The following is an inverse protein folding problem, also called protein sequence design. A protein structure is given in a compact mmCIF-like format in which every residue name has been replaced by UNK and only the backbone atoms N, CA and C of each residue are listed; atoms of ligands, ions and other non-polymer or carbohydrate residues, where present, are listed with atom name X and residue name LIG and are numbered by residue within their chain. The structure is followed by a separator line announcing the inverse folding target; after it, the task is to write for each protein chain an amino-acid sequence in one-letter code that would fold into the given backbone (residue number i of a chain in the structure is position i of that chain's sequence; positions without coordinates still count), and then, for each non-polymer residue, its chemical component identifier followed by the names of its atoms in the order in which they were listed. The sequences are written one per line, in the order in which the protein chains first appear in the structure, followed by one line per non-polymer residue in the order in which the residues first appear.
data_IF_931216632433
#
_entry.id   IF_931216632433
#
_cell.length_a   1.000
_cell.length_b   1.000
_cell.length_c   1.000
_cell.angle_alpha   90.00
_cell.angle_beta   90.00
_cell.angle_gamma   90.00
#
_symmetry.space_group_name_H-M   'P 1'
#
loop_
_entity.id
_entity.type
_entity.pdbx_description
1 polymer ?
#
# COMPACT_ATOMS: atom_id res chain seq x y z
N UNK A 1 -5.90 -46.30 -18.16
CA UNK A 1 -7.14 -45.86 -18.94
C UNK A 1 -8.70 -46.46 -17.85
N UNK A 2 -9.49 -45.33 -17.85
CA UNK A 2 -10.70 -45.58 -16.89
C UNK A 2 -11.66 -46.05 -17.57
N UNK A 3 -12.03 -47.34 -17.34
CA UNK A 3 -13.18 -48.15 -18.12
C UNK A 3 -14.81 -47.42 -17.50
N UNK A 4 -14.96 -47.18 -18.41
CA UNK A 4 -16.80 -46.71 -18.06
C UNK A 4 -17.07 -47.54 -17.28
N UNK A 5 -18.25 -47.28 -16.43
CA UNK A 5 -18.87 -48.12 -15.67
C UNK A 5 -20.05 -48.83 -16.40
N UNK A 6 -21.04 -47.83 -17.22
CA UNK A 6 -21.81 -48.57 -17.87
C UNK A 6 -21.07 -48.71 -19.89
N UNK A 7 -21.36 -49.21 -20.86
CA UNK A 7 -21.99 -48.68 -22.34
C UNK A 7 -23.17 -48.82 -22.35
N UNK A 8 -23.45 -47.34 -23.19
CA UNK A 8 -25.06 -47.13 -23.88
C UNK A 8 -24.46 -47.23 -25.51
N UNK A 9 -25.19 -48.40 -26.05
CA UNK A 9 -25.18 -48.13 -27.52
C UNK A 9 -26.36 -48.70 -28.70
N UNK A 10 -26.34 -48.58 -29.60
CA UNK A 10 -27.55 -48.92 -30.57
C UNK A 10 -27.72 -50.08 -30.91
N UNK A 11 -28.55 -50.66 -31.22
CA UNK A 11 -29.41 -51.84 -32.21
C UNK A 11 -30.34 -51.66 -32.99
N UNK A 12 -30.40 -51.58 -34.04
CA UNK A 12 -31.51 -51.17 -34.22
C UNK A 12 -31.49 -49.94 -34.73
N UNK A 13 -33.19 -49.44 -33.82
CA UNK A 13 -34.34 -48.36 -33.38
C UNK A 13 -34.09 -48.04 -31.89
N UNK A 14 -33.40 -49.00 -31.02
CA UNK A 14 -33.37 -48.69 -29.64
C UNK A 14 -32.21 -48.60 -28.74
N UNK A 15 -31.68 -48.13 -27.70
CA UNK A 15 -30.50 -47.60 -27.44
C UNK A 15 -30.67 -49.32 -26.39
N UNK A 16 -29.68 -49.68 -26.13
CA UNK A 16 -29.23 -50.86 -24.78
C UNK A 16 -27.98 -50.30 -24.25
N UNK A 17 -28.08 -50.83 -22.99
CA UNK A 17 -27.00 -50.33 -22.19
C UNK A 17 -26.41 -51.50 -21.63
N UNK A 18 -25.05 -51.81 -21.28
CA UNK A 18 -24.46 -53.05 -20.62
C UNK A 18 -23.85 -52.12 -19.42
N UNK A 19 -23.70 -52.93 -18.13
CA UNK A 19 -23.26 -52.28 -16.62
C UNK A 19 -21.80 -52.93 -16.52
N UNK A 20 -20.65 -52.10 -15.93
CA UNK A 20 -19.51 -53.16 -16.23
C UNK A 20 -19.48 -53.52 -14.45
N UNK A 21 -19.05 -54.77 -14.55
CA UNK A 21 -19.12 -55.42 -12.88
C UNK A 21 -17.49 -55.53 -12.59
N UNK A 22 -17.13 -54.53 -11.59
CA UNK A 22 -16.11 -54.18 -11.01
C UNK A 22 -15.22 -55.67 -10.28
N UNK A 23 -16.01 -56.29 -10.07
CA UNK A 23 -15.41 -58.09 -9.08
C UNK A 23 -15.35 -58.62 -10.04
N UNK A 24 -15.95 -59.17 -11.47
CA UNK A 24 -15.45 -60.06 -12.35
C UNK A 24 -15.03 -59.78 -13.49
N UNK A 25 -14.35 -58.29 -13.70
CA UNK A 25 -13.98 -57.38 -14.55
C UNK A 25 -14.43 -57.32 -16.09
N UNK A 26 -15.65 -57.64 -16.19
CA UNK A 26 -16.70 -57.93 -17.15
C UNK A 26 -17.93 -57.50 -17.58
N UNK A 27 -18.40 -56.87 -18.53
CA UNK A 27 -19.76 -56.52 -19.03
C UNK A 27 -20.88 -57.35 -18.46
N UNK A 28 -21.92 -56.66 -17.76
CA UNK A 28 -23.10 -57.80 -17.71
C UNK A 28 -23.95 -57.61 -19.34
N UNK A 29 -24.55 -58.56 -19.88
CA UNK A 29 -25.29 -58.61 -20.38
C UNK A 29 -26.57 -57.48 -20.72
N UNK A 30 -26.21 -57.56 -21.96
CA UNK A 30 -26.60 -56.06 -22.76
C UNK A 30 -28.19 -55.96 -22.42
N UNK A 31 -29.08 -54.91 -21.96
CA UNK A 31 -30.27 -54.59 -21.58
C UNK A 31 -31.06 -53.98 -22.77
N UNK A 32 -32.27 -54.30 -23.30
CA UNK A 32 -32.59 -53.06 -24.03
C UNK A 32 -33.20 -52.00 -22.87
N UNK A 33 -33.29 -50.91 -23.18
CA UNK A 33 -33.90 -49.80 -22.88
C UNK A 33 -35.32 -48.92 -23.15
N UNK A 34 -36.13 -50.03 -24.23
CA UNK A 34 -37.19 -49.72 -25.14
C UNK A 34 -36.93 -48.38 -25.74
N UNK A 35 -36.07 -47.33 -25.68
CA UNK A 35 -35.92 -46.16 -26.05
C UNK A 35 -35.28 -45.97 -27.65
N UNK A 36 -36.10 -45.33 -28.37
CA UNK A 36 -35.14 -45.04 -29.36
C UNK A 36 -34.77 -43.60 -29.20
N UNK A 37 -34.93 -42.41 -28.74
CA UNK A 37 -34.09 -41.36 -27.95
C UNK A 37 -33.18 -41.56 -27.18
N UNK A 38 -31.61 -41.19 -27.20
CA UNK A 38 -30.77 -41.29 -26.22
C UNK A 38 -30.83 -40.96 -25.19
N UNK A 39 -31.35 -39.79 -24.63
CA UNK A 39 -32.01 -39.03 -23.58
C UNK A 39 -32.65 -39.45 -22.75
N UNK A 40 -33.67 -39.79 -23.30
CA UNK A 40 -35.04 -40.60 -22.69
C UNK A 40 -34.02 -42.27 -21.78
N UNK A 41 -32.91 -42.74 -23.02
CA UNK A 41 -32.56 -44.49 -22.66
C UNK A 41 -31.44 -43.93 -21.29
N UNK A 42 -31.07 -42.63 -21.37
CA UNK A 42 -30.39 -42.57 -20.19
C UNK A 42 -31.14 -42.12 -18.74
N UNK A 43 -32.29 -41.66 -19.20
CA UNK A 43 -33.00 -41.55 -17.66
C UNK A 43 -33.61 -43.19 -17.18
N UNK A 44 -33.72 -43.92 -18.02
CA UNK A 44 -33.93 -45.57 -17.93
C UNK A 44 -32.89 -46.20 -17.37
N UNK A 45 -31.69 -45.57 -17.71
CA UNK A 45 -30.55 -46.31 -17.23
C UNK A 45 -30.66 -45.74 -16.10
N UNK A 46 -30.65 -44.11 -15.59
CA UNK A 46 -30.52 -43.62 -14.70
C UNK A 46 -31.53 -44.34 -13.42
N UNK A 47 -32.58 -44.43 -13.96
CA UNK A 47 -33.50 -45.08 -13.04
C UNK A 47 -33.10 -46.68 -12.55
N UNK A 48 -32.64 -47.26 -13.54
CA UNK A 48 -32.10 -49.13 -13.23
C UNK A 48 -30.97 -48.88 -11.90
N UNK A 49 -30.12 -47.49 -12.37
CA UNK A 49 -28.71 -47.45 -11.21
C UNK A 49 -29.55 -46.94 -9.99
N UNK A 50 -31.10 -46.43 -9.80
CA UNK A 50 -31.26 -46.07 -8.35
C UNK A 50 -32.05 -47.18 -7.76
N UNK A 51 -32.89 -47.50 -8.71
CA UNK A 51 -34.19 -49.00 -8.61
C UNK A 51 -33.52 -50.55 -8.55
N UNK A 52 -32.33 -50.55 -9.18
CA UNK A 52 -31.92 -51.64 -9.63
C UNK A 52 -32.36 -52.12 -10.94
N UNK A 53 -31.46 -52.80 -11.80
CA UNK A 53 -32.08 -53.51 -13.02
C UNK A 53 -32.95 -54.46 -13.10
N UNK A 54 -33.90 -54.88 -13.66
CA UNK A 54 -34.65 -55.42 -13.52
C UNK A 54 -34.17 -57.29 -13.35
N UNK A 55 -33.27 -57.80 -13.01
CA UNK A 55 -32.83 -59.05 -12.71
C UNK A 55 -32.60 -59.53 -11.69
N UNK A 56 -32.73 -60.77 -11.22
CA UNK A 56 -32.61 -61.02 -9.81
C UNK A 56 -30.69 -61.82 -9.68
N UNK A 57 -29.77 -61.59 -10.92
CA UNK A 57 -28.66 -61.90 -9.93
C UNK A 57 -27.79 -60.75 -9.42
N UNK A 58 -27.70 -61.46 -8.34
CA UNK A 58 -26.81 -60.87 -6.84
C UNK A 58 -25.76 -59.52 -6.91
N UNK A 59 -25.74 -59.20 -8.29
CA UNK A 59 -24.52 -57.78 -8.19
C UNK A 59 -25.02 -56.27 -8.43
N UNK A 60 -26.46 -55.85 -8.29
CA UNK A 60 -27.32 -54.70 -8.21
C UNK A 60 -27.46 -54.02 -6.85
N UNK A 61 -27.17 -54.28 -5.66
CA UNK A 61 -26.59 -53.88 -4.81
C UNK A 61 -25.73 -52.56 -4.43
N UNK A 62 -24.53 -53.51 -5.39
CA UNK A 62 -23.03 -53.03 -5.18
C UNK A 62 -22.76 -51.94 -6.46
N UNK A 63 -23.32 -51.84 -7.02
CA UNK A 63 -23.44 -51.17 -8.48
C UNK A 63 -24.07 -49.52 -7.64
N UNK A 64 -24.91 -50.00 -7.12
CA UNK A 64 -25.85 -48.40 -6.40
C UNK A 64 -25.37 -47.71 -6.02
N UNK A 65 -24.72 -47.99 -4.87
CA UNK A 65 -23.84 -47.22 -4.16
C UNK A 65 -22.63 -46.74 -4.67
N UNK A 66 -22.13 -46.97 -5.80
CA UNK A 66 -20.50 -46.58 -6.51
C UNK A 66 -21.07 -45.50 -7.73
N UNK A 67 -22.22 -45.87 -8.47
CA UNK A 67 -22.76 -44.91 -9.48
C UNK A 67 -23.50 -43.96 -9.39
N UNK A 68 -24.27 -44.03 -7.54
CA UNK A 68 -25.09 -42.13 -7.39
C UNK A 68 -24.00 -41.14 -7.46
N UNK A 69 -23.15 -41.28 -6.80
CA UNK A 69 -22.04 -40.62 -6.45
C UNK A 69 -21.71 -39.63 -7.89
N UNK A 70 -21.03 -40.76 -8.58
CA UNK A 70 -20.46 -40.28 -10.05
C UNK A 70 -21.32 -39.52 -10.89
N UNK A 71 -22.94 -40.09 -10.77
CA UNK A 71 -24.15 -39.56 -11.02
C UNK A 71 -24.22 -37.99 -10.67
N UNK A 72 -24.48 -37.67 -9.13
CA UNK A 72 -24.68 -36.49 -8.79
C UNK A 72 -23.71 -36.00 -9.12
N UNK A 73 -22.53 -36.30 -9.01
CA UNK A 73 -21.24 -35.24 -9.60
C UNK A 73 -21.43 -34.78 -10.59
N UNK A 74 -21.67 -35.41 -11.85
CA UNK A 74 -22.14 -35.25 -13.06
C UNK A 74 -22.82 -34.43 -13.71
N UNK A 75 -24.33 -34.47 -12.52
CA UNK A 75 -25.62 -33.41 -12.87
C UNK A 75 -24.75 -32.11 -12.21
N UNK A 76 -24.45 -32.08 -10.65
CA UNK A 76 -24.12 -31.14 -10.89
C UNK A 76 -22.83 -30.21 -11.44
N UNK A 77 -22.09 -30.93 -11.97
CA UNK A 77 -21.28 -30.19 -13.43
C UNK A 77 -21.97 -29.36 -14.59
N UNK A 78 -23.02 -30.01 -15.00
CA UNK A 78 -23.60 -30.23 -16.29
C UNK A 78 -24.81 -29.68 -16.34
N UNK A 79 -25.82 -29.70 -15.09
CA UNK A 79 -27.19 -29.05 -15.30
C UNK A 79 -27.06 -27.85 -14.39
N UNK A 80 -28.08 -26.91 -15.37
CA UNK A 80 -28.42 -26.06 -14.88
C UNK A 80 -28.99 -25.55 -13.40
N UNK A 81 -28.10 -24.98 -12.67
CA UNK A 81 -28.71 -25.89 -11.07
C UNK A 81 -28.75 -24.29 -10.34
N UNK A 82 -29.86 -23.55 -9.87
CA UNK A 82 -30.34 -22.68 -9.19
C UNK A 82 -29.75 -22.66 -8.28
N UNK A 83 -29.49 -20.89 -7.60
CA UNK A 83 -29.26 -20.94 -6.32
C UNK A 83 -29.86 -22.00 -5.29
N UNK A 84 -31.04 -22.20 -5.09
CA UNK A 84 -32.03 -22.81 -4.11
C UNK A 84 -31.35 -24.28 -4.50
N UNK A 85 -31.08 -25.21 -5.79
CA UNK A 85 -31.03 -26.20 -6.08
C UNK A 85 -29.13 -25.87 -5.23
N UNK A 86 -28.34 -25.15 -5.54
CA UNK A 86 -26.71 -25.41 -4.74
C UNK A 86 -26.95 -25.02 -3.20
N UNK A 87 -27.96 -24.37 -2.78
CA UNK A 87 -28.20 -24.52 -1.11
C UNK A 87 -28.32 -25.67 -0.48
N UNK A 88 -29.43 -26.25 -1.40
CA UNK A 88 -30.06 -27.68 -1.48
C UNK A 88 -28.71 -28.86 -0.93
N UNK A 89 -27.93 -28.93 -2.00
CA UNK A 89 -26.63 -29.86 -2.24
C UNK A 89 -25.80 -29.60 -0.71
N UNK A 90 -25.62 -27.94 -0.79
CA UNK A 90 -24.69 -27.68 0.98
C UNK A 90 -25.43 -28.10 2.46
N UNK A 91 -26.24 -27.86 1.97
CA UNK A 91 -27.25 -28.42 3.07
C UNK A 91 -27.31 -30.03 3.52
N UNK A 92 -27.49 -30.58 2.34
CA UNK A 92 -27.23 -32.54 2.39
C UNK A 92 -25.91 -32.83 2.74
N UNK A 93 -24.76 -31.87 2.85
CA UNK A 93 -23.68 -32.24 2.59
C UNK A 93 -23.21 -31.56 4.31
N UNK A 94 -23.83 -30.85 4.50
CA UNK A 94 -24.00 -30.56 6.01
C UNK A 94 -24.59 -31.13 6.91
N UNK A 95 -25.76 -31.94 6.91
CA UNK A 95 -26.11 -32.86 7.56
C UNK A 95 -25.80 -34.25 7.49
N UNK A 96 -24.41 -33.99 6.79
CA UNK A 96 -23.67 -35.61 6.79
C UNK A 96 -22.13 -35.03 8.05
N UNK A 97 -21.97 -33.97 7.64
CA UNK A 97 -21.12 -33.53 8.46
C UNK A 97 -19.61 -33.27 7.54
N UNK A 98 -20.14 -33.61 6.12
CA UNK A 98 -19.06 -33.51 5.37
C UNK A 98 -18.07 -31.78 5.52
N UNK A 99 -18.74 -30.61 5.59
CA UNK A 99 -18.80 -29.52 5.09
C UNK A 99 -19.60 -28.68 6.66
N UNK A 100 -18.44 -27.66 7.02
CA UNK A 100 -18.83 -27.28 8.05
C UNK A 100 -19.22 -25.39 7.66
N UNK A 101 -18.29 -25.27 6.69
CA UNK A 101 -18.42 -23.92 6.57
C UNK A 101 -18.76 -23.36 5.13
N UNK A 102 -19.69 -23.78 4.07
CA UNK A 102 -20.22 -23.75 2.79
C UNK A 102 -21.08 -22.60 2.54
N UNK A 103 -21.06 -21.38 2.36
CA UNK A 103 -21.99 -20.37 1.90
C UNK A 103 -22.55 -20.71 0.27
N UNK A 104 -23.49 -20.93 -0.25
CA UNK A 104 -24.03 -20.75 -1.22
C UNK A 104 -23.92 -19.12 -1.53
N UNK A 105 -23.25 -19.03 -2.59
CA UNK A 105 -22.98 -17.74 -3.35
C UNK A 105 -23.80 -17.61 -4.59
N UNK A 106 -24.78 -16.86 -4.83
CA UNK A 106 -25.20 -16.92 -6.11
C UNK A 106 -23.91 -16.08 -6.86
N UNK A 107 -24.02 -16.82 -8.34
CA UNK A 107 -22.76 -16.65 -9.03
C UNK A 107 -23.44 -15.47 -9.61
N UNK A 108 -22.81 -14.22 -9.16
CA UNK A 108 -23.41 -13.11 -9.67
C UNK A 108 -22.57 -13.15 -10.93
N UNK A 109 -22.62 -12.31 -11.85
CA UNK A 109 -21.75 -11.16 -12.83
C UNK A 109 -21.42 -10.94 -11.79
N UNK A 110 -19.84 -11.34 -11.55
CA UNK A 110 -18.78 -10.90 -11.09
C UNK A 110 -18.54 -9.07 -11.37
N UNK A 111 -18.24 -8.28 -10.86
CA UNK A 111 -18.17 -6.90 -10.69
C UNK A 111 -16.91 -7.30 -11.56
N UNK A 112 -15.75 -6.51 -12.68
CA UNK A 112 -14.71 -6.91 -13.17
C UNK A 112 -13.62 -6.39 -11.93
N UNK A 113 -12.81 -7.15 -11.53
CA UNK A 113 -11.67 -6.31 -10.66
C UNK A 113 -11.43 -4.94 -10.87
N UNK A 114 -11.11 -4.54 -11.72
CA UNK A 114 -10.52 -3.07 -11.78
C UNK A 114 -11.60 -1.94 -11.92
N UNK A 115 -13.05 -2.26 -12.61
CA UNK A 115 -14.46 -1.70 -11.91
C UNK A 115 -14.14 -1.22 -10.33
N UNK A 116 -14.56 -2.51 -9.79
CA UNK A 116 -14.47 -2.63 -8.06
C UNK A 116 -13.61 -1.39 -7.79
N UNK A 117 -12.04 -1.86 -7.87
CA UNK A 117 -11.09 -0.94 -7.38
C UNK A 117 -11.45 0.36 -7.47
N UNK A 118 -11.82 0.79 -8.57
CA UNK A 118 -11.62 1.93 -9.31
C UNK A 118 -12.89 2.91 -7.92
N UNK A 119 -14.02 1.97 -7.51
CA UNK A 119 -15.34 2.40 -7.12
C UNK A 119 -14.92 2.39 -5.84
N UNK A 120 -14.27 1.37 -5.24
CA UNK A 120 -13.42 0.95 -4.24
C UNK A 120 -12.82 2.34 -3.30
N UNK A 121 -11.87 3.10 -4.18
CA UNK A 121 -10.81 4.27 -4.01
C UNK A 121 -11.62 5.50 -4.56
N UNK A 122 -12.65 5.30 -4.87
CA UNK A 122 -13.61 6.84 -4.86
C UNK A 122 -14.10 7.44 -4.10
N UNK A 123 -13.41 8.52 -3.57
CA UNK A 123 -13.67 9.24 -2.13
C UNK A 123 -15.25 9.55 -1.67
N UNK A 124 -16.07 10.21 -2.75
CA UNK A 124 -17.47 10.39 -2.65
C UNK A 124 -17.95 9.12 -2.54
N UNK A 125 -18.27 8.30 -3.61
CA UNK A 125 -18.58 7.23 -3.58
C UNK A 125 -18.59 5.73 -3.18
N UNK A 126 -17.61 5.74 -2.46
CA UNK A 126 -16.74 4.46 -1.69
C UNK A 126 -17.70 4.40 -0.57
N UNK A 127 -18.38 3.00 -0.94
CA UNK A 127 -18.66 2.71 0.57
C UNK A 127 -17.89 2.05 1.81
N UNK A 128 -16.51 1.72 1.42
CA UNK A 128 -15.42 1.87 2.40
C UNK A 128 -15.09 2.87 2.84
N UNK A 129 -15.30 4.24 2.39
CA UNK A 129 -14.76 5.57 3.19
C UNK A 129 -15.83 5.83 3.81
N UNK A 130 -16.85 5.63 3.51
CA UNK A 130 -18.23 5.87 4.48
C UNK A 130 -18.23 5.08 5.78
N UNK A 131 -18.21 3.98 5.60
CA UNK A 131 -18.09 3.20 6.40
C UNK A 131 -16.04 3.89 7.87
N UNK A 132 -15.19 4.18 7.05
CA UNK A 132 -14.32 4.40 7.90
C UNK A 132 -14.44 5.77 8.25
N UNK A 133 -15.67 6.76 7.91
CA UNK A 133 -16.26 7.83 8.35
C UNK A 133 -16.69 7.99 9.38
N UNK A 134 -17.50 6.52 9.17
CA UNK A 134 -19.02 6.21 10.35
C UNK A 134 -18.09 5.69 11.30
N UNK A 135 -16.76 5.16 11.63
CA UNK A 135 -16.27 4.46 12.75
C UNK A 135 -15.16 5.50 13.14
N UNK A 136 -15.88 6.67 12.80
CA UNK A 136 -14.30 8.23 13.02
C UNK A 136 -13.01 7.92 12.98
N UNK A 137 -12.68 6.65 11.92
CA UNK A 137 -11.49 6.84 11.00
C UNK A 137 -11.13 7.45 10.15
N UNK A 138 -10.14 8.33 9.98
CA UNK A 138 -9.54 9.19 9.32
C UNK A 138 -9.10 8.71 7.44
N UNK A 139 -9.43 8.73 6.80
CA UNK A 139 -9.29 8.98 5.48
C UNK A 139 -9.38 9.65 4.39
N UNK A 140 -8.44 10.28 4.09
CA UNK A 140 -8.00 11.27 2.84
C UNK A 140 -8.26 11.30 1.29
N UNK A 141 -8.89 12.35 0.58
CA UNK A 141 -9.03 12.81 0.00
C UNK A 141 -7.70 12.21 -1.34
N UNK A 142 -6.87 12.99 -0.91
CA UNK A 142 -4.74 12.60 -1.14
C UNK A 142 -5.00 11.32 -1.31
N UNK A 143 -5.03 10.38 -0.02
CA UNK A 143 -4.95 9.17 0.32
C UNK A 143 -5.62 8.39 -0.85
N UNK A 144 -7.17 8.12 -0.97
CA UNK A 144 -8.00 7.31 -2.33
C UNK A 144 -7.25 7.95 -3.62
N UNK A 145 -6.67 9.47 -4.01
CA UNK A 145 -6.42 9.52 -4.82
C UNK A 145 -4.97 8.93 -5.34
N UNK A 146 -3.90 8.57 -4.31
CA UNK A 146 -3.00 7.95 -4.82
C UNK A 146 -2.98 6.43 -4.49
N UNK A 147 -3.73 6.00 -4.40
CA UNK A 147 -4.37 4.54 -4.35
C UNK A 147 -4.98 4.41 -6.07
N UNK A 148 -5.82 5.04 -6.33
CA UNK A 148 -6.02 5.23 -7.83
C UNK A 148 -5.06 5.62 -8.72
N UNK A 149 -4.00 5.88 -8.45
CA UNK A 149 -3.36 6.01 -9.33
C UNK A 149 -2.24 4.86 -9.77
N UNK A 150 -1.76 3.88 -8.18
CA UNK A 150 -1.60 2.49 -8.53
C UNK A 150 -2.10 2.03 -9.09
N UNK A 151 -3.92 2.11 -9.03
CA UNK A 151 -4.70 0.86 -9.95
C UNK A 151 -4.12 0.92 -10.99
N UNK A 152 -4.44 2.97 -11.67
CA UNK A 152 -4.24 2.63 -12.79
C UNK A 152 -2.76 2.78 -13.94
N UNK A 153 -1.73 2.85 -12.76
CA UNK A 153 -0.49 3.06 -13.57
C UNK A 153 -0.26 1.15 -13.44
N UNK A 154 -0.57 0.56 -12.27
CA UNK A 154 0.03 -0.80 -12.47
C UNK A 154 -1.01 -1.85 -12.11
N UNK A 155 -2.17 -1.90 -11.77
CA UNK A 155 -3.32 -2.83 -12.09
C UNK A 155 -4.22 -2.98 -12.78
N UNK A 156 -4.42 -2.05 -13.45
CA UNK A 156 -5.32 -1.90 -14.67
C UNK A 156 -4.29 -2.15 -15.34
N UNK A 157 -3.06 -2.36 -15.95
CA UNK A 157 -2.22 -2.90 -16.98
C UNK A 157 -2.12 -4.18 -17.00
N UNK A 158 -1.92 -5.09 -15.66
CA UNK A 158 -1.48 -6.12 -15.57
C UNK A 158 -2.68 -7.39 -15.64
N UNK A 159 -3.90 -6.74 -14.89
CA UNK A 159 -5.62 -7.58 -14.85
C UNK A 159 -6.03 -7.22 -16.05
N UNK A 160 -5.80 -6.23 -16.64
CA UNK A 160 -7.21 -6.30 -17.91
C UNK A 160 -8.17 -5.74 -17.27
N UNK A 161 -8.84 -5.42 -18.18
CA UNK A 161 -10.48 -4.77 -17.81
C UNK A 161 -11.23 -6.02 -17.24
N UNK A 162 -11.19 -7.11 -17.94
CA UNK A 162 -12.28 -8.42 -18.32
C UNK A 162 -12.26 -9.31 -16.85
N UNK A 163 -11.09 -9.28 -16.14
CA UNK A 163 -10.65 -10.05 -14.77
C UNK A 163 -12.18 -9.84 -13.90
N UNK A 164 -12.29 -11.44 -13.75
CA UNK A 164 -13.54 -10.81 -12.68
C UNK A 164 -13.00 -10.46 -11.11
N UNK A 165 -13.69 -9.86 -10.76
CA UNK A 165 -13.38 -9.82 -8.91
C UNK A 165 -13.24 -11.48 -8.56
N UNK A 166 -14.15 -12.19 -8.43
CA UNK A 166 -14.43 -13.76 -8.05
C UNK A 166 -13.33 -14.58 -8.27
N UNK A 167 -12.99 -14.01 -9.59
CA UNK A 167 -11.65 -14.91 -9.90
C UNK A 167 -10.53 -14.89 -9.57
N UNK A 168 -9.86 -13.58 -9.12
CA UNK A 168 -8.63 -12.89 -8.21
C UNK A 168 -8.01 -14.40 -7.28
N UNK A 169 -7.25 -14.94 -7.73
CA UNK A 169 -6.56 -15.77 -6.80
C UNK A 169 -5.14 -15.34 -6.02
N UNK A 170 -4.59 -16.00 -4.87
CA UNK A 170 -3.73 -15.54 -4.22
C UNK A 170 -2.51 -15.89 -5.37
N UNK A 171 -2.51 -16.73 -6.21
CA UNK A 171 -1.34 -16.53 -7.41
C UNK A 171 -0.97 -15.72 -8.40
N UNK A 172 -2.70 -15.21 -8.46
CA UNK A 172 -2.32 -13.76 -9.48
C UNK A 172 -1.64 -12.40 -8.69
N UNK A 173 -1.90 -12.50 -7.58
CA UNK A 173 -1.30 -11.74 -6.78
C UNK A 173 -0.37 -11.59 -6.42
N UNK A 174 0.42 -12.60 -6.00
CA UNK A 174 1.43 -13.27 -5.77
C UNK A 174 3.09 -12.86 -7.40
N UNK A 175 2.45 -13.73 -8.21
CA UNK A 175 2.92 -13.02 -9.62
C UNK A 175 3.10 -11.91 -10.06
N UNK A 176 1.53 -10.89 -10.02
CA UNK A 176 1.84 -9.29 -10.05
C UNK A 176 3.00 -8.71 -9.11
N UNK A 177 2.98 -9.21 -7.68
CA UNK A 177 3.83 -8.50 -6.69
C UNK A 177 5.21 -8.99 -7.59
N UNK A 178 5.45 -10.12 -8.29
CA UNK A 178 7.20 -10.15 -8.90
C UNK A 178 7.14 -9.44 -10.22
N UNK A 179 5.89 -9.56 -10.73
CA UNK A 179 6.47 -8.82 -12.22
C UNK A 179 6.57 -6.95 -11.57
N UNK A 180 5.68 -6.48 -10.52
CA UNK A 180 6.37 -5.48 -9.85
C UNK A 180 7.79 -4.98 -9.94
N UNK A 181 8.08 -5.73 -8.77
CA UNK A 181 9.66 -6.01 -8.36
C UNK A 181 10.81 -6.13 -9.38
N UNK A 182 10.74 -7.18 -10.23
CA UNK A 182 11.33 -7.86 -11.21
C UNK A 182 11.46 -7.10 -12.76
N UNK A 183 10.27 -6.95 -13.44
CA UNK A 183 9.63 -6.12 -14.63
C UNK A 183 10.21 -5.27 -14.90
N UNK A 184 8.87 -4.28 -13.34
CA UNK A 184 9.47 -3.10 -13.04
C UNK A 184 10.07 -2.26 -12.27
N UNK A 185 10.90 -3.16 -11.72
CA UNK A 185 12.11 -2.45 -11.11
C UNK A 185 12.05 -2.11 -9.91
N UNK A 186 10.62 -1.73 -9.19
CA UNK A 186 10.02 -0.86 -8.09
C UNK A 186 10.72 -1.36 -6.80
N UNK A 187 11.25 -0.10 -6.06
CA UNK A 187 11.83 -0.12 -4.70
C UNK A 187 10.54 -1.06 -4.10
N UNK A 188 11.39 -1.86 -3.07
CA UNK A 188 10.18 -2.68 -1.94
C UNK A 188 8.99 -1.81 -1.40
N UNK A 189 9.19 -0.45 -0.87
CA UNK A 189 8.14 0.19 -0.31
C UNK A 189 7.08 0.50 -1.49
N UNK A 190 7.91 1.00 -2.62
CA UNK A 190 6.51 1.16 -3.50
C UNK A 190 5.73 -0.07 -4.20
N UNK A 191 6.52 -1.09 -4.35
CA UNK A 191 5.37 -2.46 -4.55
C UNK A 191 4.78 -2.82 -2.98
N UNK A 192 5.54 -2.54 -2.08
CA UNK A 192 4.10 -2.96 -1.09
C UNK A 192 3.09 -1.83 -1.03
N UNK A 193 3.34 -0.87 -1.79
CA UNK A 193 2.28 0.78 -1.82
C UNK A 193 1.04 0.09 -3.19
N UNK A 194 2.04 -0.29 -3.59
CA UNK A 194 1.21 -0.48 -4.91
C UNK A 194 0.24 -1.63 -4.61
N UNK A 195 0.65 -2.92 -4.06
CA UNK A 195 -0.17 -3.90 -3.62
C UNK A 195 -1.20 -3.43 -2.75
N UNK A 196 -0.82 -2.61 -1.78
CA UNK A 196 -1.96 -2.24 -0.57
C UNK A 196 -3.20 -1.53 -1.67
N UNK A 197 -3.26 -1.34 -2.61
CA UNK A 197 -3.95 -0.02 -3.14
C UNK A 197 -4.96 -1.55 -3.47
N UNK A 198 -4.63 -2.45 -3.80
CA UNK A 198 -5.87 -3.67 -4.40
C UNK A 198 -6.21 -4.71 -2.93
N UNK A 199 -5.09 -4.85 -2.35
CA UNK A 199 -5.65 -6.03 -1.30
C UNK A 199 -6.23 -5.38 0.08
N UNK A 200 -6.10 -4.28 0.18
CA UNK A 200 -6.98 -3.40 1.28
C UNK A 200 -8.49 -3.71 0.64
N UNK A 201 -8.76 -3.14 -0.49
CA UNK A 201 -9.92 -3.58 -1.06
C UNK A 201 -10.43 -4.82 -1.22
N UNK A 202 -9.37 -6.03 -1.55
CA UNK A 202 -9.59 -7.54 -1.69
C UNK A 202 -10.23 -7.97 0.07
N UNK A 203 -9.43 -7.57 0.70
CA UNK A 203 -9.68 -7.98 2.09
C UNK A 203 -11.39 -7.23 2.69
N UNK A 204 -11.70 -6.09 2.66
CA UNK A 204 -12.74 -5.26 2.53
C UNK A 204 -13.99 -6.18 1.99
N UNK A 205 -13.54 -6.41 0.40
CA UNK A 205 -14.48 -7.05 -0.47
C UNK A 205 -14.99 -8.83 0.16
N UNK A 206 -13.84 -9.61 1.11
CA UNK A 206 -14.07 -10.53 1.80
C UNK A 206 -14.72 -10.47 2.98
N UNK A 207 -14.92 -9.75 3.44
CA UNK A 207 -15.44 -8.86 4.84
C UNK A 207 -16.71 -8.87 4.93
N UNK A 208 -16.99 -8.05 3.84
CA UNK A 208 -18.20 -7.77 2.90
C UNK A 208 -19.14 -8.78 1.94
N UNK A 209 -19.06 -9.97 2.00
CA UNK A 209 -19.21 -11.67 1.39
C UNK A 209 -19.31 -11.07 -0.14
N UNK A 210 -18.50 -10.07 -0.68
CA UNK A 210 -18.57 -10.15 -2.04
C UNK A 210 -17.45 -11.06 -2.72
N UNK A 211 -17.06 -11.64 -2.06
CA UNK A 211 -15.92 -12.42 -2.81
C UNK A 211 -15.82 -13.57 -1.10
N UNK A 212 -15.72 -14.99 -1.52
CA UNK A 212 -16.13 -16.12 -0.45
C UNK A 212 -14.34 -15.94 0.82
N UNK A 213 -13.48 -15.40 0.17
CA UNK A 213 -12.43 -15.30 1.16
C UNK A 213 -11.60 -14.25 0.25
N UNK A 214 -10.17 -13.66 1.34
CA UNK A 214 -9.22 -12.84 0.65
C UNK A 214 -8.33 -13.40 0.02
N UNK A 215 -8.49 -13.08 -1.25
CA UNK A 215 -6.93 -13.69 -2.25
C UNK A 215 -5.09 -13.36 -1.89
N UNK A 216 -5.35 -12.41 -0.86
CA UNK A 216 -4.20 -11.12 -0.43
C UNK A 216 -3.90 -11.96 1.02
N UNK A 217 -4.93 -13.23 1.64
CA UNK A 217 -4.64 -13.55 2.90
C UNK A 217 -3.04 -13.99 2.90
N UNK A 218 -1.78 -13.34 4.06
CA UNK A 218 -0.89 -14.61 4.09
C UNK A 218 0.36 -14.21 2.97
N UNK A 219 -0.19 -12.93 1.92
CA UNK A 219 0.88 -12.56 1.14
C UNK A 219 2.34 -11.97 2.23
N UNK A 220 3.19 -12.09 1.75
CA UNK A 220 4.78 -11.47 2.13
C UNK A 220 4.98 -10.52 1.58
N UNK A 221 5.24 -9.36 2.17
CA UNK A 221 5.55 -7.96 2.19
C UNK A 221 7.03 -8.27 1.77
N UNK A 222 7.54 -7.14 0.68
CA UNK A 222 8.82 -6.82 0.42
C UNK A 222 9.57 -5.98 1.78
N UNK A 223 11.08 -6.67 2.12
CA UNK A 223 11.83 -6.18 2.61
C UNK A 223 12.78 -5.45 1.96
N UNK A 224 13.25 -3.96 2.07
CA UNK A 224 14.64 -3.46 1.75
C UNK A 224 14.84 -2.21 2.18
N UNK A 225 16.42 -1.93 2.39
CA UNK A 225 17.22 -0.57 2.79
C UNK A 225 16.37 0.47 2.29
N UNK A 226 15.69 1.30 3.42
CA UNK A 226 15.70 2.59 3.37
C UNK A 226 16.88 3.38 3.04
N UNK A 227 16.20 4.17 1.61
CA UNK A 227 17.36 4.98 1.01
C UNK A 227 17.28 5.79 2.07
N UNK A 228 18.34 6.47 3.36
CA UNK A 228 18.49 7.59 4.13
C UNK A 228 18.37 8.83 3.65
N UNK A 229 17.94 9.56 3.57
CA UNK A 229 17.68 11.13 3.21
C UNK A 229 19.34 11.64 3.64
N UNK A 230 19.45 12.62 2.51
CA UNK A 230 20.61 13.37 2.50
C UNK A 230 20.55 14.74 3.50
N UNK A 231 22.16 14.89 4.15
CA UNK A 231 22.00 16.55 4.75
C UNK A 231 22.83 17.24 4.38
N UNK A 232 22.57 17.97 4.73
CA UNK A 232 23.42 19.08 4.62
C UNK A 232 24.50 19.29 5.28
N UNK A 233 25.82 19.61 5.34
CA UNK A 233 26.29 20.28 6.60
C UNK A 233 26.18 21.57 6.51
N UNK A 234 26.93 22.04 8.01
CA UNK A 234 26.58 23.28 8.51
C UNK A 234 27.20 24.67 7.71
N UNK A 235 28.57 24.68 7.39
CA UNK A 235 29.06 25.23 6.29
C UNK A 235 28.34 25.17 5.09
N UNK A 236 27.36 23.90 4.62
CA UNK A 236 26.83 24.30 3.02
C UNK A 236 25.31 25.22 3.66
N UNK A 237 24.95 24.52 4.60
CA UNK A 237 23.86 25.44 5.27
C UNK A 237 24.20 26.73 5.28
N UNK A 238 25.04 27.49 5.94
CA UNK A 238 25.85 29.07 5.95
C UNK A 238 25.37 29.63 4.46
N UNK A 239 26.58 28.65 3.58
CA UNK A 239 27.09 29.37 2.04
C UNK A 239 25.17 29.32 1.39
N UNK A 240 24.50 28.29 2.06
CA UNK A 240 23.24 27.93 0.58
C UNK A 240 22.30 29.23 1.19
N UNK A 241 21.93 29.57 2.46
CA UNK A 241 21.67 30.98 2.95
C UNK A 241 21.81 32.38 2.87
N UNK A 242 22.99 32.49 2.96
CA UNK A 242 23.48 33.53 2.26
C UNK A 242 23.38 33.68 1.04
N UNK A 243 23.29 32.94 -0.37
CA UNK A 243 22.73 32.96 -1.40
C UNK A 243 21.55 33.66 -1.45
N UNK A 244 21.53 34.37 -2.89
CA UNK A 244 20.08 34.97 -2.82
C UNK A 244 19.58 34.17 -4.17
N UNK A 245 18.13 34.00 -3.07
CA UNK A 245 16.77 33.21 -3.61
C UNK A 245 16.26 33.61 -4.67
N UNK A 246 16.08 32.91 -5.79
CA UNK A 246 14.79 33.47 -6.86
C UNK A 246 13.82 33.64 -6.06
N UNK A 247 13.44 33.15 -5.01
CA UNK A 247 11.72 33.01 -4.81
C UNK A 247 12.02 33.44 -3.14
N UNK A 248 11.63 34.53 -2.34
CA UNK A 248 12.03 34.89 -1.12
C UNK A 248 10.84 33.83 -0.07
N UNK A 249 9.65 33.65 -0.62
CA UNK A 249 8.55 32.89 0.28
C UNK A 249 9.40 31.39 0.48
N UNK A 250 10.09 30.60 -0.49
CA UNK A 250 10.55 29.50 -0.55
C UNK A 250 12.16 29.71 0.10
N UNK A 251 12.86 30.55 0.24
CA UNK A 251 13.90 31.20 0.96
C UNK A 251 13.33 30.80 2.60
N UNK A 252 12.57 31.84 2.85
CA UNK A 252 12.01 31.78 4.09
C UNK A 252 11.40 30.39 4.95
N UNK A 253 10.86 29.81 4.15
CA UNK A 253 9.91 28.38 4.31
C UNK A 253 10.96 27.16 4.25
N UNK A 254 12.02 27.38 3.86
CA UNK A 254 13.20 26.65 4.29
C UNK A 254 14.04 26.80 5.42
N UNK A 255 14.64 28.32 5.79
CA UNK A 255 15.19 28.32 6.94
C UNK A 255 14.23 27.76 8.42
N UNK A 256 12.52 28.50 7.87
CA UNK A 256 11.70 28.08 9.12
C UNK A 256 11.87 26.51 9.43
N UNK A 257 12.08 25.64 8.16
CA UNK A 257 12.00 23.89 8.14
C UNK A 257 13.37 23.76 9.04
N UNK A 258 14.52 24.54 8.24
CA UNK A 258 16.02 24.30 9.12
C UNK A 258 15.47 24.17 10.54
N UNK A 259 15.21 25.30 11.08
CA UNK A 259 14.94 25.88 12.70
C UNK A 259 13.89 25.24 13.39
N UNK A 260 12.98 24.82 12.93
CA UNK A 260 12.01 23.80 14.14
C UNK A 260 11.51 22.56 13.47
N UNK A 261 11.86 21.85 12.16
CA UNK A 261 11.74 20.85 11.86
C UNK A 261 10.21 20.63 11.68
N UNK A 262 9.13 21.36 11.18
CA UNK A 262 7.68 21.84 10.83
C UNK A 262 7.60 20.82 8.84
N UNK A 263 6.62 20.38 9.01
CA UNK A 263 6.72 19.64 7.85
C UNK A 263 6.22 20.98 6.81
N UNK A 264 6.17 20.32 5.68
CA UNK A 264 5.85 21.46 4.36
C UNK A 264 4.56 21.81 4.11
N UNK A 265 3.81 20.93 4.95
CA UNK A 265 2.39 21.52 4.95
C UNK A 265 1.47 21.81 6.23
N UNK A 266 2.77 21.80 7.09
CA UNK A 266 2.09 22.46 8.45
C UNK A 266 2.50 24.17 7.94
N UNK A 267 3.83 24.44 7.15
CA UNK A 267 4.49 25.34 7.02
C UNK A 267 3.06 26.26 6.02
N UNK A 268 2.67 25.40 5.12
CA UNK A 268 1.95 26.48 4.03
C UNK A 268 0.54 26.36 4.71
N UNK A 269 0.64 26.15 5.75
CA UNK A 269 -0.78 25.72 6.70
C UNK A 269 -0.85 27.23 7.49
N UNK A 270 0.04 28.00 7.82
CA UNK A 270 0.68 28.67 8.73
C UNK A 270 -0.56 30.06 8.50
N UNK A 271 -0.93 30.88 9.58
CA UNK A 271 -1.65 32.31 9.51
C UNK A 271 -0.81 32.86 10.28
N UNK A 272 -1.03 34.33 9.89
CA UNK A 272 -1.03 35.28 11.00
C UNK A 272 -1.37 35.17 12.24
N UNK A 273 -2.31 35.00 13.03
CA UNK A 273 -2.81 34.68 14.03
C UNK A 273 -1.91 33.13 14.75
N UNK A 274 -0.91 32.59 13.82
CA UNK A 274 -0.14 31.34 13.99
C UNK A 274 0.86 32.16 15.07
N UNK A 275 1.11 33.45 14.67
CA UNK A 275 2.95 33.66 14.77
C UNK A 275 2.92 34.17 16.60
N UNK A 276 3.52 33.98 17.24
CA UNK A 276 3.49 34.59 18.61
C UNK A 276 4.48 34.94 19.17
N UNK A 277 4.76 35.66 19.94
CA UNK A 277 6.58 36.36 20.01
C UNK A 277 7.71 35.83 19.92
N UNK A 278 7.48 34.31 20.72
CA UNK A 278 8.28 33.60 20.62
C UNK A 278 8.44 32.23 20.35
N UNK A 279 6.99 32.05 19.69
CA UNK A 279 6.77 30.60 19.19
C UNK A 279 5.72 30.53 17.99
N UNK A 280 5.44 29.34 17.50
CA UNK A 280 4.16 29.59 16.51
C UNK A 280 3.10 28.38 17.28
N UNK A 281 2.07 28.29 17.16
CA UNK A 281 1.19 27.92 16.44
C UNK A 281 0.68 27.32 16.01
N UNK A 282 1.29 25.40 15.42
CA UNK A 282 1.51 24.20 14.78
C UNK A 282 -0.23 23.90 14.87
N UNK A 283 -1.64 24.40 14.25
CA UNK A 283 -2.85 23.87 14.20
C UNK A 283 -3.44 22.86 13.03
N UNK A 284 -2.67 23.24 11.70
CA UNK A 284 -2.95 23.08 10.97
C UNK A 284 -2.15 22.08 9.17
N UNK A 285 -2.76 21.53 8.81
CA UNK A 285 -1.40 21.70 7.70
C UNK A 285 -2.69 21.77 6.36
N UNK A 286 -1.93 21.85 4.97
CA UNK A 286 -2.29 21.63 3.86
C UNK A 286 -2.13 21.44 2.76
N UNK A 287 -2.77 21.10 2.67
CA UNK A 287 -1.98 20.33 0.47
C UNK A 287 -3.25 20.17 -0.16
N UNK A 288 -2.81 20.21 -1.64
CA UNK A 288 -3.75 20.85 -2.54
C UNK A 288 -5.23 19.80 -3.01
N UNK A 289 -4.99 18.81 -2.10
CA UNK A 289 -6.52 17.47 -2.32
C UNK A 289 -7.31 17.96 -1.03
N UNK A 290 -6.76 18.17 -0.04
CA UNK A 290 -7.17 18.38 1.23
C UNK A 290 -8.04 19.29 1.91
N UNK A 291 -7.02 20.42 1.25
CA UNK A 291 -7.62 22.08 1.02
C UNK A 291 -6.58 22.29 2.92
N UNK A 292 -7.12 23.01 3.49
CA UNK A 292 -6.87 22.93 5.06
C UNK A 292 -7.30 21.94 6.27
N UNK A 293 -6.77 21.35 6.94
CA UNK A 293 -6.79 20.34 7.63
C UNK A 293 -6.27 20.09 8.99
N UNK A 294 -6.72 19.77 9.61
CA UNK A 294 -5.99 19.38 11.56
C UNK A 294 -4.61 18.76 11.21
N UNK A 295 -3.68 18.69 12.11
CA UNK A 295 -2.05 18.36 12.10
C UNK A 295 -2.44 16.89 11.65
N UNK A 296 -1.48 15.64 11.27
CA UNK A 296 -1.47 14.24 11.01
C UNK A 296 -1.95 13.83 12.46
N UNK A 297 -1.45 14.27 13.60
CA UNK A 297 -2.14 13.51 14.61
C UNK A 297 -2.87 14.25 15.69
N UNK A 298 -4.03 15.19 15.16
CA UNK A 298 -4.90 16.16 15.46
C UNK A 298 -4.36 16.45 16.81
N UNK A 299 -3.10 16.89 17.27
CA UNK A 299 -2.67 17.44 18.36
C UNK A 299 -2.35 18.84 17.99
N UNK A 300 -2.81 19.96 18.17
CA UNK A 300 -2.10 21.34 18.55
C UNK A 300 -0.78 21.07 19.11
N UNK A 301 0.08 22.12 18.78
CA UNK A 301 1.55 22.56 19.33
C UNK A 301 2.45 23.59 18.91
N UNK A 302 2.49 23.80 20.26
CA UNK A 302 3.82 25.11 19.74
C UNK A 302 5.57 24.95 19.66
N UNK A 303 6.21 25.80 19.13
CA UNK A 303 6.96 25.05 18.64
C UNK A 303 8.09 26.84 18.61
N UNK A 304 9.02 26.66 19.78
CA UNK A 304 9.69 28.20 19.66
C UNK A 304 10.28 28.84 18.31
N UNK A 305 10.15 29.92 17.99
CA UNK A 305 10.88 30.52 16.96
C UNK A 305 11.64 31.40 17.41
N UNK A 306 13.09 31.70 16.63
CA UNK A 306 14.39 32.35 16.73
C UNK A 306 13.53 33.89 16.22
N UNK A 307 13.78 35.03 16.57
CA UNK A 307 13.02 36.64 16.54
C UNK A 307 13.78 36.40 14.81
N UNK A 308 14.82 36.57 14.13
CA UNK A 308 15.51 36.86 13.08
C UNK A 308 14.37 36.08 11.76
N UNK A 309 13.35 34.68 12.07
CA UNK A 309 12.50 34.22 11.13
C UNK A 309 11.40 34.80 11.50
N UNK A 310 10.79 35.11 12.74
CA UNK A 310 9.45 35.87 13.28
C UNK A 310 9.69 37.46 12.15
N UNK A 311 10.66 37.79 12.46
CA UNK A 311 10.48 39.37 11.68
C UNK A 311 10.34 38.75 9.79
N UNK A 312 10.92 37.75 9.51
CA UNK A 312 10.92 37.26 7.75
C UNK A 312 9.51 36.80 7.88
N UNK A 313 8.51 36.33 8.87
CA UNK A 313 7.37 35.28 8.49
C UNK A 313 6.64 36.91 8.20
N UNK A 314 6.38 37.96 9.36
CA UNK A 314 5.50 39.12 9.15
C UNK A 314 5.93 40.01 8.39
N UNK A 315 7.17 39.96 7.71
CA UNK A 315 7.38 40.37 6.29
C UNK A 315 6.75 40.00 5.01
N UNK A 316 6.47 38.85 4.90
CA UNK A 316 6.06 37.90 4.24
C UNK A 316 4.37 37.87 4.29
N UNK A 317 3.83 38.35 5.66
CA UNK A 317 2.58 38.44 5.69
C UNK A 317 2.57 39.59 5.09
N UNK A 318 3.39 40.97 5.62
CA UNK A 318 2.85 42.22 5.14
C UNK A 318 2.69 42.20 3.56
N UNK A 319 3.77 41.77 2.95
CA UNK A 319 3.98 41.34 1.43
C UNK A 319 2.52 40.97 0.72
N UNK A 320 1.95 39.88 1.04
CA UNK A 320 0.36 39.70 0.64
C UNK A 320 -0.42 40.81 0.20
N UNK A 321 -0.80 41.16 -1.10
CA UNK A 321 -1.67 42.00 -1.77
C UNK A 321 -3.00 42.32 -1.33
N UNK A 322 -3.30 41.26 -0.49
CA UNK A 322 -4.85 40.60 0.40
C UNK A 322 -4.56 41.60 1.70
N UNK A 323 -5.28 42.18 2.09
CA UNK A 323 -5.18 42.84 3.34
C UNK A 323 -4.80 41.78 4.24
N UNK A 324 -3.96 42.24 5.62
CA UNK A 324 -3.28 40.95 6.23
C UNK A 324 -4.28 40.91 7.26
N UNK A 325 -5.55 40.22 7.71
CA UNK A 325 -6.10 39.76 8.43
C UNK A 325 -5.53 38.75 9.24
N UNK A 326 -6.02 38.35 10.44
CA UNK A 326 -5.40 36.55 11.65
C UNK A 326 -5.48 35.82 10.17
N UNK A 327 -6.26 35.33 9.54
CA UNK A 327 -6.58 34.12 8.57
C UNK A 327 -5.72 34.38 7.32
N UNK A 328 -5.34 35.57 7.12
CA UNK A 328 -3.73 35.92 5.86
C UNK A 328 -3.01 34.27 6.07
N UNK A 329 -2.67 33.79 5.16
CA UNK A 329 -1.65 32.83 4.72
C UNK A 329 -0.48 33.78 5.27
N UNK A 330 1.05 32.65 5.36
CA UNK A 330 2.07 33.68 5.30
C UNK A 330 2.94 33.34 4.26
N UNK A 331 2.57 32.14 3.76
CA UNK A 331 3.09 31.06 2.48
C UNK A 331 2.08 31.31 1.38
N UNK A 332 1.35 32.45 0.92
CA UNK A 332 0.41 32.67 -0.16
C UNK A 332 0.65 32.43 -1.59
N UNK A 333 -0.37 32.31 -2.11
CA UNK A 333 0.28 31.94 -3.86
C UNK A 333 0.42 33.12 -4.80
N UNK A 334 1.09 33.33 -5.35
CA UNK A 334 1.14 34.87 -5.90
C UNK A 334 0.17 34.36 -7.01
N UNK A 335 -0.78 33.40 -7.76
CA UNK A 335 -1.66 33.35 -8.56
C UNK A 335 -2.95 33.69 -7.80
N UNK A 336 -3.09 32.88 -6.48
CA UNK A 336 -4.17 32.80 -5.56
C UNK A 336 -3.81 33.70 -4.16
N UNK A 337 -3.95 34.96 -3.67
CA UNK A 337 -3.11 34.97 -2.63
C UNK A 337 -4.17 34.72 -1.62
N UNK A 338 -5.41 34.19 -2.05
CA UNK A 338 -6.44 33.76 -0.59
C UNK A 338 -6.26 32.20 -0.12
N UNK A 339 -5.15 31.56 -1.29
CA UNK A 339 -4.43 30.38 -0.95
C UNK A 339 -3.24 30.25 -0.44
N UNK A 340 -2.67 28.88 -0.05
CA UNK A 340 -1.64 28.80 0.45
C UNK A 340 -0.45 28.56 -0.92
N UNK A 341 0.88 28.66 -0.95
CA UNK A 341 1.49 28.39 -2.46
C UNK A 341 1.83 26.99 -2.57
N UNK A 342 1.98 26.19 -3.67
CA UNK A 342 1.89 25.10 -3.79
C UNK A 342 2.92 24.59 -3.48
N UNK A 343 2.81 23.14 -2.55
CA UNK A 343 4.41 22.39 -2.20
C UNK A 343 5.37 22.45 -2.90
N UNK A 344 5.62 22.22 -4.16
CA UNK A 344 6.44 22.40 -5.24
C UNK A 344 7.45 22.91 -5.11
N UNK A 345 6.92 24.48 -4.98
CA UNK A 345 7.60 25.72 -4.94
C UNK A 345 8.86 25.28 -3.69
N UNK A 346 8.32 24.67 -2.35
CA UNK A 346 9.27 24.67 -1.40
C UNK A 346 10.55 23.90 -2.13
N UNK A 347 10.45 23.24 -2.84
CA UNK A 347 11.41 22.48 -3.47
C UNK A 347 12.10 22.59 -4.28
N UNK A 348 11.61 23.39 -5.38
CA UNK A 348 12.54 23.64 -6.33
C UNK A 348 13.12 24.85 -6.08
N UNK A 349 12.43 25.49 -5.11
CA UNK A 349 13.46 27.06 -4.30
C UNK A 349 14.20 26.51 -4.09
N UNK A 350 14.31 25.27 -3.04
CA UNK A 350 15.70 24.49 -2.67
C UNK A 350 16.54 23.54 -3.80
N UNK A 351 15.98 23.49 -4.84
CA UNK A 351 16.56 22.67 -5.34
C UNK A 351 17.45 23.78 -6.41
N UNK A 352 16.85 25.31 -6.84
CA UNK A 352 17.70 26.59 -7.33
C UNK A 352 18.69 26.99 -6.89
N UNK A 353 18.56 26.81 -5.28
CA UNK A 353 19.30 27.46 -4.47
C UNK A 353 20.94 26.34 -3.87
N UNK A 354 20.44 24.86 -4.25
CA UNK A 354 21.48 24.14 -4.13
C UNK A 354 22.44 23.85 -5.77
N UNK A 355 21.51 24.49 -6.42
CA UNK A 355 22.27 24.54 -8.14
C UNK A 355 23.49 25.72 -7.75
N UNK A 356 22.68 26.77 -7.52
CA UNK A 356 23.79 27.95 -7.25
C UNK A 356 24.75 27.88 -6.11
N UNK A 357 24.72 26.82 -5.02
CA UNK A 357 25.29 26.56 -4.06
C UNK A 357 26.65 25.61 -4.87
N UNK A 358 26.60 25.33 -6.02
CA UNK A 358 27.44 24.46 -7.04
C UNK A 358 28.30 24.80 -7.77
N UNK A 359 27.63 25.95 -8.35
CA UNK A 359 27.55 26.25 -10.44
C UNK A 359 27.86 27.81 -9.61
N UNK A 360 28.84 28.79 -10.64
CA UNK A 360 28.63 29.76 -10.58
C UNK A 360 27.88 29.91 -12.04
N UNK A 361 27.15 31.49 -11.88
CA UNK A 361 26.10 32.23 -12.82
C UNK A 361 26.58 31.77 -14.04
N UNK A 362 28.37 31.80 -14.37
CA UNK A 362 28.90 31.39 -15.86
C UNK A 362 28.52 30.27 -16.06
N UNK A 363 28.63 29.29 -15.38
CA UNK A 363 28.41 27.71 -14.89
C UNK A 363 27.33 27.23 -14.90
N UNK A 364 26.17 27.96 -14.73
CA UNK A 364 24.31 28.12 -14.73
C UNK A 364 23.77 28.53 -16.23
N UNK A 365 24.79 28.48 -17.20
CA UNK A 365 24.72 28.79 -18.89
C UNK A 365 24.77 27.09 -19.37
N UNK A 366 25.72 26.70 -19.06
CA UNK A 366 25.98 25.29 -19.00
C UNK A 366 25.13 24.00 -18.83
N UNK A 367 24.35 23.49 -20.09
CA UNK A 367 23.91 22.40 -19.38
C UNK A 367 24.16 21.12 -19.59
N UNK A 368 25.48 21.15 -19.56
CA UNK A 368 26.03 19.59 -18.98
C UNK A 368 26.51 20.16 -17.31
N UNK A 369 27.01 21.05 -17.34
CA UNK A 369 27.43 21.31 -15.65
C UNK A 369 26.30 21.52 -14.86
N UNK A 370 25.21 21.93 -15.42
CA UNK A 370 23.68 22.25 -14.84
C UNK A 370 23.17 20.77 -14.54
N UNK A 371 23.70 19.80 -15.37
CA UNK A 371 22.96 18.21 -15.31
C UNK A 371 23.42 17.56 -14.63
N UNK A 372 24.93 17.81 -14.90
CA UNK A 372 25.81 17.13 -13.44
C UNK A 372 25.70 17.41 -12.10
N UNK A 373 25.34 18.55 -11.85
CA UNK A 373 24.70 19.06 -10.49
C UNK A 373 23.58 18.47 -9.91
N UNK A 374 22.62 18.62 -10.64
CA UNK A 374 21.29 17.90 -10.14
C UNK A 374 21.59 16.39 -10.28
N UNK A 375 22.43 15.97 -10.60
CA UNK A 375 22.73 14.32 -10.80
C UNK A 375 23.87 14.06 -9.16
N UNK A 376 23.67 14.83 -8.84
CA UNK A 376 25.20 15.13 -7.75
C UNK A 376 24.14 15.11 -6.85
N UNK A 377 22.97 16.29 -6.59
CA UNK A 377 22.26 16.53 -5.52
C UNK A 377 20.65 15.32 -5.32
N UNK A 378 20.86 14.99 -6.64
CA UNK A 378 19.65 13.76 -6.71
C UNK A 378 20.33 12.82 -6.09
N UNK A 379 21.64 12.13 -6.14
CA UNK A 379 22.95 10.99 -5.20
C UNK A 379 22.41 11.34 -3.93
N UNK A 380 22.64 12.49 -3.77
CA UNK A 380 22.85 13.39 -1.84
C UNK A 380 21.16 12.91 -1.31
N UNK A 381 20.54 12.53 -2.36
CA UNK A 381 18.67 12.86 -1.65
C UNK A 381 18.12 13.85 -0.84
N UNK A 382 18.96 14.95 -1.01
CA UNK A 382 18.60 15.90 -0.49
C UNK A 382 17.33 17.02 -0.84
N UNK A 383 16.26 16.67 -0.05
CA UNK A 383 14.58 17.37 -0.62
C UNK A 383 14.12 18.35 0.65
N UNK A 384 12.99 18.59 0.37
CA UNK A 384 12.87 19.63 1.70
C UNK A 384 12.43 19.10 3.07
N UNK A 385 12.06 17.93 2.83
CA UNK A 385 11.63 16.79 4.43
C UNK A 385 13.46 16.70 4.90
N UNK A 386 14.38 16.57 3.88
CA UNK A 386 15.48 16.88 4.79
C UNK A 386 16.32 17.88 5.95
N UNK A 387 15.57 18.88 6.16
CA UNK A 387 15.30 20.04 6.91
C UNK A 387 14.87 19.39 8.07
N UNK A 388 13.70 18.71 8.51
CA UNK A 388 13.53 18.09 9.38
C UNK A 388 14.25 16.94 9.94
N UNK A 389 15.06 16.05 9.16
CA UNK A 389 16.30 15.22 9.94
C UNK A 389 17.41 15.88 10.54
N UNK A 390 17.65 17.36 9.24
CA UNK A 390 18.52 18.12 9.88
C UNK A 390 18.39 18.50 11.27
N UNK A 391 17.25 19.36 11.51
CA UNK A 391 16.71 19.95 12.93
C UNK A 391 16.87 18.90 14.27
N UNK A 392 16.26 17.40 13.40
CA UNK A 392 16.43 16.42 14.66
C UNK A 392 17.66 16.24 15.30
N UNK A 393 18.71 16.03 13.77
CA UNK A 393 20.13 15.50 14.09
C UNK A 393 20.75 16.08 15.09
N UNK A 394 20.88 17.89 14.92
CA UNK A 394 21.22 19.09 15.72
C UNK A 394 20.93 19.60 17.31
N UNK A 395 19.18 18.81 16.98
CA UNK A 395 19.06 18.76 18.35
C UNK A 395 19.28 17.91 19.34
N UNK A 396 19.20 16.44 18.81
CA UNK A 396 19.49 15.68 19.57
C UNK A 396 20.91 15.69 20.18
N UNK A 397 21.60 16.39 19.00
CA UNK A 397 23.56 16.67 20.27
C UNK A 397 22.60 17.42 21.42
N UNK A 398 21.90 18.20 21.27
CA UNK A 398 21.19 19.56 22.79
C UNK A 398 20.75 19.25 23.65
N UNK A 399 19.93 18.08 23.09
CA UNK A 399 18.67 18.15 23.98
C UNK A 399 18.18 16.62 24.07
N UNK A 400 17.65 16.32 25.19
CA UNK A 400 17.28 14.90 25.10
C UNK A 400 15.97 14.61 24.56
N UNK A 401 16.18 13.77 23.71
CA UNK A 401 15.15 12.66 22.46
C UNK A 401 13.67 13.06 22.86
N UNK A 402 13.48 12.91 24.18
CA UNK A 402 11.55 13.51 24.61
C UNK A 402 11.80 15.10 23.97
N UNK A 403 12.29 15.98 24.45
CA UNK A 403 12.19 17.08 24.10
C UNK A 403 12.01 17.58 22.42
N UNK A 404 12.88 16.98 21.72
CA UNK A 404 12.99 17.25 20.39
C UNK A 404 12.45 16.29 19.88
N UNK A 405 11.57 15.46 20.21
CA UNK A 405 10.20 14.82 19.58
C UNK A 405 9.13 15.54 19.74
N UNK A 406 8.81 15.94 21.01
CA UNK A 406 7.77 16.50 21.03
C UNK A 406 7.66 18.34 19.89
N UNK A 407 9.43 19.30 20.09
CA UNK A 407 8.94 19.97 19.06
C UNK A 407 8.49 19.51 17.58
N UNK A 408 8.72 18.31 17.27
CA UNK A 408 8.83 18.02 16.00
C UNK A 408 7.74 17.42 15.65
N UNK A 409 6.88 16.77 16.71
CA UNK A 409 5.79 16.19 16.90
C UNK A 409 6.10 14.74 16.55
N UNK A 410 6.85 13.76 16.92
CA UNK A 410 7.08 12.50 16.43
C UNK A 410 6.66 11.75 17.95
N UNK A 411 5.25 10.73 17.45
CA UNK A 411 4.85 10.21 18.42
C UNK A 411 5.53 8.62 18.57
N UNK A 412 6.39 8.12 17.77
CA UNK A 412 7.56 6.75 17.32
C UNK A 412 8.70 6.93 17.91
N UNK A 413 9.22 7.11 18.71
CA UNK A 413 10.82 6.66 19.24
C UNK A 413 11.45 6.14 17.59
N UNK A 414 10.62 4.83 17.55
CA UNK A 414 12.14 4.34 16.76
C UNK A 414 12.15 5.18 15.32
N UNK A 415 10.96 5.92 15.11
CA UNK A 415 11.15 7.04 13.79
C UNK A 415 12.16 7.83 13.65
N UNK A 416 11.79 8.69 15.28
CA UNK A 416 12.59 9.24 15.57
C UNK A 416 14.26 8.81 15.58
N UNK A 417 14.79 7.57 15.81
CA UNK A 417 16.11 7.05 15.85
C UNK A 417 16.92 7.12 14.54
N UNK A 418 15.83 7.02 13.37
CA UNK A 418 15.82 6.92 12.02
C UNK A 418 16.16 8.17 11.49
N UNK A 419 15.99 9.15 12.26
CA UNK A 419 16.17 10.68 12.03
C UNK A 419 17.58 11.32 12.96
N UNK A 420 17.83 10.94 13.87
CA UNK A 420 19.06 11.08 14.65
C UNK A 420 20.23 10.44 14.29
N UNK A 421 20.07 9.39 13.72
CA UNK A 421 21.16 8.25 13.54
C UNK A 421 22.68 9.06 12.69
N UNK A 422 22.37 10.00 12.82
CA UNK A 422 23.71 10.77 12.34
C UNK A 422 24.71 11.19 13.20
N UNK A 423 23.79 11.34 14.74
CA UNK A 423 24.78 11.93 15.41
C UNK A 423 26.00 10.45 16.08
N UNK A 424 26.39 9.70 15.16
CA UNK A 424 27.50 8.64 15.67
C UNK A 424 28.78 9.24 16.24
N UNK A 425 29.07 9.69 15.27
CA UNK A 425 30.62 10.20 15.74
C UNK A 425 30.90 11.14 16.69
N UNK A 426 29.70 11.87 17.24
CA UNK A 426 29.96 13.01 18.76
C UNK A 426 29.52 11.57 19.86
N UNK A 427 28.68 10.71 19.43
CA UNK A 427 28.75 9.37 20.40
C UNK A 427 29.80 9.20 20.58
N UNK A 428 29.90 8.31 19.68
CA UNK A 428 31.82 7.56 19.56
C UNK A 428 32.81 8.29 20.32
N UNK A 429 32.94 9.23 20.31
CA UNK A 429 34.10 10.17 20.85
C UNK A 429 33.41 10.39 22.60
N UNK A 430 32.54 10.52 22.73
CA UNK A 430 31.98 10.24 24.39
C UNK A 430 32.04 9.33 24.55
N UNK A 431 31.73 8.15 24.26
CA UNK A 431 31.94 6.51 24.34
C UNK A 431 34.00 6.17 24.77
N UNK A 432 34.34 6.57 23.58
CA UNK A 432 35.77 6.79 23.54
C UNK A 432 36.17 7.06 24.78
N UNK A 433 36.09 8.39 25.21
CA UNK A 433 36.87 9.15 26.46
C UNK A 433 36.12 8.81 27.48
N UNK A 434 34.57 8.29 27.81
CA UNK A 434 34.43 7.26 29.11
C UNK A 434 34.39 6.29 29.30
N UNK A 435 35.49 5.42 28.02
CA UNK A 435 36.21 4.02 28.20
C UNK A 435 37.33 4.04 28.48
N UNK A 436 38.10 5.42 27.61
CA UNK A 436 39.46 5.46 28.11
C UNK A 436 39.56 5.62 29.61
N UNK A 437 38.64 6.93 30.07
CA UNK A 437 38.59 7.32 31.61
C UNK A 437 38.04 6.12 32.96
N UNK A 438 37.78 5.14 32.16
CA UNK A 438 37.02 4.29 32.75
C UNK A 438 37.88 2.74 32.70
N UNK A 439 38.63 2.35 31.47
CA UNK A 439 38.95 1.43 31.88
C UNK A 439 40.98 1.59 31.59
N UNK A 440 41.11 2.46 30.85
CA UNK A 440 42.70 3.13 30.73
C UNK A 440 42.91 3.33 32.19
N UNK A 441 42.61 3.12 33.74
CA UNK A 441 43.20 3.62 34.47
C UNK A 441 42.97 1.53 35.18
N UNK A 442 42.75 0.71 34.49
CA UNK A 442 42.39 -1.08 34.90
C UNK A 442 43.72 -1.80 34.21
N UNK A 443 43.84 -0.83 33.27
CA UNK A 443 44.95 -1.52 31.67
C UNK A 443 46.07 -0.80 31.77
N UNK A 444 47.04 -1.84 32.55
CA UNK A 444 48.68 -1.13 32.68
C UNK A 444 49.05 -1.79 31.74
N UNK A 445 49.36 -1.44 30.51
CA UNK A 445 50.27 -1.94 28.94
C UNK A 445 51.60 -1.49 29.40
N UNK A 446 52.42 -2.31 29.54
CA UNK A 446 54.07 -1.92 29.38
C UNK A 446 54.41 -1.16 28.70
N UNK A 447 54.95 -0.29 29.03
CA UNK A 447 55.29 0.96 28.22
C UNK A 447 56.19 0.09 27.12
N UNK A 448 56.11 0.16 25.64
CA UNK A 448 56.67 -0.25 24.43
C UNK A 448 57.88 0.83 24.46
N UNK A 449 58.45 0.37 24.87
CA UNK A 449 60.15 0.90 24.80
C UNK A 449 60.38 1.77 23.45
N UNK A 450 60.31 3.25 23.16
CA UNK A 450 60.59 3.04 21.86
C UNK A 450 62.09 3.40 21.53
N UNK A 451 62.42 1.94 20.73
CA UNK A 451 63.64 2.43 19.84
C UNK A 451 63.87 3.14 18.77
N UNK A 452 64.51 4.36 19.29
CA UNK A 452 65.34 5.44 18.20
C UNK A 452 66.39 4.26 18.37
N UNK A 453 66.68 4.14 16.93
CA UNK A 453 67.99 4.06 16.10
C UNK A 453 67.66 4.83 14.45
#
# INVERSE_FOLDING_TARGET
MRQDRYSLFRRGSVWYVQFYNPQTGKYLSARSTGESNRNAALLIVSQWLREGVPDPTRGARHLRELLDLDLAISIIRTAPLTLDDAGRIVQALKDRDLVRNATVVAGPVSEPLITFLERFWDYEQSPYVRERVAHGQRISRRHCREASNRLEYYWKPYFGKDKALSEVRKSDINTFSLWLKQDKGLMANTVNNVLSAGTVALRWAARNDLIPKNPAEGLMGFSGKHLKRGLLTDSEVEQLFALAWPDKHSKVANMLAMSTGLRAGEILALQVRDIGDDRLYVRHSWNKWDALKGTKTDKERTVPIIPSIRISLLDLARSNPNEAGPSTFIFWSVSNPQRPMEPDRLLDGLRAALLRLKLSESEMKDRSKVSAAKEYWKRRLVVFHSWRHYFAARMADRLEKRKVMLATGHSDGAVFDAYADHSNEQVFHEVEKAASDVFGKLLHFPEMAAKHE
#
